data_IF_504555336835
#
_entry.id   IF_504555336835
#
_cell.length_a   1.000
_cell.length_b   1.000
_cell.length_c   1.000
_cell.angle_alpha   90.00
_cell.angle_beta   90.00
_cell.angle_gamma   90.00
#
_symmetry.space_group_name_H-M   'P 1'
#
loop_
_entity.id
_entity.type
_entity.pdbx_description
1 polymer ?
#
# COMPACT_ATOMS: atom_id res chain seq x y z
N UNK A 1 -11.53 -21.04 30.61
CA UNK A 1 -11.12 -19.74 30.25
C UNK A 1 -11.20 -18.92 31.21
N UNK A 2 -10.36 -17.72 31.61
CA UNK A 2 -10.20 -16.85 32.64
C UNK A 2 -10.14 -15.45 32.46
N UNK A 3 -10.64 -14.83 33.00
CA UNK A 3 -11.05 -13.24 32.97
C UNK A 3 -11.04 -12.62 33.75
N UNK A 4 -9.81 -11.55 33.60
CA UNK A 4 -9.90 -10.46 34.71
C UNK A 4 -10.39 -9.49 34.14
N UNK A 5 -11.21 -7.89 35.00
CA UNK A 5 -11.39 -6.97 34.80
C UNK A 5 -10.74 -6.43 36.04
N UNK A 6 -10.22 -4.76 34.97
CA UNK A 6 -9.26 -3.78 35.82
C UNK A 6 -9.87 -2.77 36.29
N UNK A 7 -9.09 -1.88 37.46
CA UNK A 7 -10.07 -0.72 37.73
C UNK A 7 -10.44 0.65 36.87
N UNK A 8 -9.86 0.49 35.86
CA UNK A 8 -9.71 1.56 34.49
C UNK A 8 -10.66 1.02 33.45
N UNK A 9 -11.50 -0.59 33.89
CA UNK A 9 -12.44 -0.62 32.96
C UNK A 9 -11.98 -1.91 31.97
N UNK A 10 -10.84 -2.12 31.66
CA UNK A 10 -9.89 -3.16 30.70
C UNK A 10 -10.43 -4.33 30.80
N UNK A 11 -10.70 -5.18 30.12
CA UNK A 11 -10.37 -6.66 30.53
C UNK A 11 -9.12 -7.34 29.93
N UNK A 12 -9.29 -8.51 30.54
CA UNK A 12 -8.01 -9.70 30.05
C UNK A 12 -8.44 -10.85 30.00
N UNK A 13 -8.68 -11.79 28.71
CA UNK A 13 -9.40 -12.91 28.67
C UNK A 13 -8.52 -14.26 28.04
N UNK A 14 -8.41 -14.91 28.59
CA UNK A 14 -7.86 -16.77 28.08
C UNK A 14 -8.73 -17.23 27.52
N UNK A 15 -9.14 -17.09 26.30
CA UNK A 15 -9.45 -18.43 26.06
C UNK A 15 -9.21 -19.51 26.20
N UNK A 16 -9.88 -21.03 25.22
CA UNK A 16 -9.76 -22.08 25.68
C UNK A 16 -8.39 -22.55 24.58
N UNK A 17 -8.49 -22.09 23.19
CA UNK A 17 -7.14 -21.91 22.42
C UNK A 17 -6.51 -21.40 22.39
N UNK A 18 -5.54 -20.91 23.70
CA UNK A 18 -4.77 -20.13 24.17
C UNK A 18 -4.90 -18.46 23.93
N UNK A 19 -5.43 -17.91 23.23
CA UNK A 19 -5.69 -16.35 22.84
C UNK A 19 -6.00 -15.70 24.16
N UNK A 20 -5.34 -14.63 24.02
CA UNK A 20 -5.30 -13.64 24.91
C UNK A 20 -6.39 -12.31 24.28
N UNK A 21 -7.03 -12.26 24.87
CA UNK A 21 -8.18 -11.13 24.65
C UNK A 21 -7.88 -10.01 25.70
N UNK A 22 -7.73 -8.88 25.31
CA UNK A 22 -7.22 -7.63 26.17
C UNK A 22 -8.39 -6.77 25.50
N UNK A 23 -8.87 -5.85 26.28
CA UNK A 23 -10.12 -4.70 25.96
C UNK A 23 -9.39 -3.47 26.70
N UNK A 24 -9.17 -2.59 25.71
CA UNK A 24 -9.36 -1.21 26.17
C UNK A 24 -10.06 -0.77 26.43
N UNK A 25 -10.58 -0.32 27.85
CA UNK A 25 -12.22 0.45 28.12
C UNK A 25 -11.93 1.99 27.14
N UNK A 26 -10.93 2.76 27.69
CA UNK A 26 -10.77 4.20 27.57
C UNK A 26 -10.86 4.36 25.41
N UNK A 27 -10.05 3.83 24.88
CA UNK A 27 -10.04 3.81 23.78
C UNK A 27 -10.67 2.55 22.75
N UNK A 28 -11.31 2.09 23.40
CA UNK A 28 -12.53 1.24 22.89
C UNK A 28 -12.05 0.39 22.23
N UNK A 29 -10.86 -0.26 22.34
CA UNK A 29 -10.09 -0.96 21.19
C UNK A 29 -10.34 -2.57 21.66
N UNK A 30 -10.10 -3.58 20.95
CA UNK A 30 -10.07 -4.41 21.20
C UNK A 30 -8.44 -5.55 20.80
N UNK A 31 -7.37 -5.82 21.64
CA UNK A 31 -6.35 -6.42 21.17
C UNK A 31 -6.24 -8.16 21.77
N UNK A 32 -5.89 -8.86 20.52
CA UNK A 32 -6.06 -10.28 20.17
C UNK A 32 -4.77 -10.63 20.19
N UNK A 33 -3.71 -11.11 20.77
CA UNK A 33 -2.69 -11.69 21.04
C UNK A 33 -3.13 -13.44 20.95
N UNK A 34 -2.71 -14.18 19.21
CA UNK A 34 -2.64 -15.78 19.16
C UNK A 34 -1.27 -16.21 19.73
N UNK A 35 -1.28 -17.78 19.70
CA UNK A 35 -0.13 -18.61 19.89
C UNK A 35 1.04 -18.50 19.31
N UNK A 36 0.67 -18.32 17.87
CA UNK A 36 2.09 -17.88 16.96
C UNK A 36 2.73 -16.62 17.35
N UNK A 37 2.10 -15.89 18.00
CA UNK A 37 2.74 -14.59 18.14
C UNK A 37 1.95 -13.55 17.16
N UNK A 38 1.25 -13.70 16.46
CA UNK A 38 0.31 -12.74 15.27
C UNK A 38 -0.48 -12.28 16.47
N UNK A 39 -0.63 -10.44 16.64
CA UNK A 39 -1.52 -9.67 17.30
C UNK A 39 -2.39 -9.28 16.07
N UNK A 40 -3.87 -9.05 16.81
CA UNK A 40 -5.07 -8.56 16.21
C UNK A 40 -5.68 -7.25 16.91
N UNK A 41 -5.94 -6.27 16.34
CA UNK A 41 -6.22 -4.88 16.75
C UNK A 41 -7.73 -4.75 16.49
N UNK A 42 -8.57 -4.23 17.07
CA UNK A 42 -9.77 -3.86 16.27
C UNK A 42 -10.03 -2.18 17.06
N UNK A 43 -10.18 -1.66 16.21
CA UNK A 43 -10.24 0.05 16.44
C UNK A 43 -11.70 0.29 16.51
N UNK A 44 -12.50 1.37 17.58
CA UNK A 44 -13.92 1.62 17.64
C UNK A 44 -14.23 2.07 15.75
N UNK A 45 -13.54 2.78 15.00
CA UNK A 45 -13.54 3.30 13.47
C UNK A 45 -13.72 2.30 12.50
N UNK A 46 -13.61 1.41 13.07
CA UNK A 46 -13.68 -0.41 12.29
C UNK A 46 -12.32 -0.57 11.06
N UNK A 47 -11.54 0.21 11.91
CA UNK A 47 -9.89 -0.34 11.21
C UNK A 47 -9.56 -1.53 11.86
N UNK A 48 -9.05 -2.47 11.20
CA UNK A 48 -8.25 -3.29 12.26
C UNK A 48 -6.95 -3.73 11.62
N UNK A 49 -5.71 -3.73 12.77
CA UNK A 49 -4.38 -4.25 12.15
C UNK A 49 -4.17 -5.49 12.75
N UNK A 50 -3.17 -6.28 12.12
CA UNK A 50 -2.35 -7.44 12.03
C UNK A 50 -1.42 -6.72 12.82
N UNK A 51 -0.64 -7.47 13.47
CA UNK A 51 1.08 -7.17 14.18
C UNK A 51 1.46 -8.79 13.76
N UNK A 52 2.55 -9.18 12.45
CA UNK A 52 3.28 -10.11 11.91
C UNK A 52 4.35 -10.79 13.17
N UNK A 53 4.70 -11.50 13.88
CA UNK A 53 5.65 -11.89 14.29
C UNK A 53 7.10 -11.83 13.65
N UNK A 54 7.27 -11.47 12.14
CA UNK A 54 8.14 -10.83 11.32
C UNK A 54 8.50 -9.96 11.11
N UNK A 55 7.35 -9.00 11.75
CA UNK A 55 7.48 -7.26 11.78
C UNK A 55 6.92 -6.78 10.66
N UNK A 56 5.93 -7.72 9.99
CA UNK A 56 4.85 -7.01 9.13
C UNK A 56 3.92 -6.72 9.18
N UNK A 57 2.97 -5.56 9.18
CA UNK A 57 1.89 -5.28 9.70
C UNK A 57 0.91 -5.03 8.46
N UNK A 58 -0.72 -5.23 8.26
CA UNK A 58 -1.16 -5.39 8.02
C UNK A 58 -2.67 -4.47 8.02
N UNK A 59 -2.55 -3.19 7.59
CA UNK A 59 -3.73 -2.42 8.40
C UNK A 59 -5.00 -2.25 7.07
N UNK A 60 -6.43 -2.75 8.03
CA UNK A 60 -7.37 -2.75 6.73
C UNK A 60 -8.30 -1.17 7.81
N UNK A 61 -8.26 -0.44 7.01
CA UNK A 61 -9.13 0.83 6.98
C UNK A 61 -10.28 0.87 6.85
N UNK A 62 -10.94 1.92 7.17
CA UNK A 62 -12.82 1.74 7.10
C UNK A 62 -13.31 1.94 5.74
N UNK A 63 -12.33 2.10 4.93
CA UNK A 63 -12.87 2.13 3.38
C UNK A 63 -12.87 0.75 2.85
N UNK A 64 -12.29 0.01 3.44
CA UNK A 64 -11.75 -1.39 3.19
C UNK A 64 -10.43 -1.78 2.03
N UNK A 65 -9.55 -0.47 2.27
CA UNK A 65 -8.56 -0.27 2.02
C UNK A 65 -7.33 -1.17 2.52
N UNK A 66 -6.67 -2.16 2.23
CA UNK A 66 -5.66 -3.09 2.76
C UNK A 66 -4.46 -2.31 2.37
N UNK A 67 -3.58 -1.88 3.66
CA UNK A 67 -1.90 -1.46 3.36
C UNK A 67 -0.68 -2.39 4.18
N UNK A 68 -0.04 -3.02 3.72
CA UNK A 68 0.77 -3.78 3.90
C UNK A 68 2.22 -2.65 4.61
N UNK A 69 2.52 -2.58 5.87
CA UNK A 69 3.91 -2.42 5.87
C UNK A 69 4.93 -3.32 6.48
N UNK A 70 6.26 -3.39 5.72
CA UNK A 70 6.89 -4.55 5.42
C UNK A 70 8.58 -4.30 6.79
N UNK A 71 8.92 -4.86 6.88
CA UNK A 71 10.29 -4.70 7.89
C UNK A 71 11.64 -3.63 6.69
N UNK A 72 11.84 -4.18 5.55
CA UNK A 72 12.40 -3.26 5.00
C UNK A 72 12.07 -1.76 4.72
N UNK A 73 10.89 -1.21 5.02
CA UNK A 73 10.40 0.18 5.16
C UNK A 73 9.45 -0.16 3.56
N UNK A 74 9.12 -0.95 2.89
CA UNK A 74 8.26 -1.13 2.01
C UNK A 74 7.14 -0.78 1.87
N UNK A 75 6.26 -0.35 1.68
CA UNK A 75 4.81 -0.11 1.95
C UNK A 75 3.77 -0.39 0.82
N UNK A 76 2.90 -1.64 0.76
CA UNK A 76 1.72 -1.53 -0.01
C UNK A 76 0.06 -0.98 0.35
N UNK A 77 -0.48 -1.05 -0.66
CA UNK A 77 -1.94 -0.46 -0.47
C UNK A 77 -2.65 -1.00 -1.79
N UNK A 78 -3.57 -2.36 -1.33
CA UNK A 78 -4.56 -2.72 -2.23
C UNK A 78 -6.07 -1.87 -2.18
N UNK A 79 -6.25 -0.91 -3.05
CA UNK A 79 -7.77 -0.86 -3.12
C UNK A 79 -8.65 -1.39 -3.37
N UNK A 80 -9.93 -1.13 -2.91
CA UNK A 80 -11.36 -1.91 -3.70
C UNK A 80 -11.43 -2.24 -5.41
N UNK A 81 -10.64 -1.68 -5.81
CA UNK A 81 -11.13 -1.58 -7.29
C UNK A 81 -10.05 -2.48 -8.14
N UNK A 82 -9.07 -3.07 -7.17
CA UNK A 82 -7.76 -3.92 -7.05
C UNK A 82 -6.61 -2.81 -7.39
N UNK A 83 -6.61 -2.06 -7.53
CA UNK A 83 -5.40 -1.13 -7.51
C UNK A 83 -4.56 -1.26 -6.56
N UNK A 84 -3.05 -1.60 -7.36
CA UNK A 84 -2.15 -1.97 -5.97
C UNK A 84 -1.03 -0.93 -6.02
N UNK A 85 -0.78 -0.15 -5.43
CA UNK A 85 0.19 1.24 -4.81
C UNK A 85 1.37 0.20 -4.00
N UNK A 86 2.82 0.36 -4.41
CA UNK A 86 3.74 0.43 -3.92
C UNK A 86 4.48 1.74 -3.58
N UNK A 87 5.21 1.63 -2.44
CA UNK A 87 6.37 2.86 -2.20
C UNK A 87 7.38 1.76 -1.29
N UNK A 88 8.37 2.07 -2.40
CA UNK A 88 9.45 1.74 -1.94
C UNK A 88 10.46 2.51 -0.79
N UNK A 89 11.48 1.88 -0.32
CA UNK A 89 12.36 2.84 0.78
C UNK A 89 13.05 4.21 -0.08
N UNK A 90 13.63 4.13 -1.23
CA UNK A 90 13.82 4.88 -2.05
C UNK A 90 13.01 5.95 -2.34
N UNK A 91 11.56 5.94 -2.06
CA UNK A 91 10.76 7.08 -2.31
C UNK A 91 9.77 6.53 -3.70
N UNK A 92 10.58 5.32 -4.35
CA UNK A 92 10.17 5.17 -5.65
C UNK A 92 8.19 4.52 -5.06
N UNK A 93 7.49 4.88 -5.90
CA UNK A 93 5.87 4.79 -5.69
C UNK A 93 5.75 4.07 -7.22
N UNK A 94 5.11 2.51 -7.06
CA UNK A 94 4.40 2.14 -8.30
C UNK A 94 3.02 1.49 -8.20
N UNK A 95 2.50 2.27 -9.14
CA UNK A 95 1.16 1.84 -9.24
C UNK A 95 0.44 0.99 -10.50
N UNK A 96 -0.10 -0.39 -9.68
CA UNK A 96 -0.64 -1.42 -10.61
C UNK A 96 -1.99 -1.05 -11.00
N UNK A 97 -2.70 -1.00 -11.92
CA UNK A 97 -4.15 -0.43 -12.05
C UNK A 97 -4.56 -1.83 -12.54
N UNK A 98 -6.00 -2.28 -11.82
CA UNK A 98 -7.22 -2.83 -12.97
C UNK A 98 -7.00 -3.59 -14.23
N UNK A 99 -6.89 -2.46 -14.78
CA UNK A 99 -6.76 -2.14 -16.51
C UNK A 99 -5.81 -2.62 -16.73
N UNK A 100 -4.56 -3.01 -16.18
CA UNK A 100 -3.26 -3.54 -16.87
C UNK A 100 -2.46 -2.48 -17.08
N UNK A 101 -2.67 -1.08 -16.82
CA UNK A 101 -1.90 -0.04 -16.45
C UNK A 101 -0.71 -0.42 -15.80
N UNK A 102 0.52 0.78 -15.63
CA UNK A 102 1.48 0.51 -14.80
C UNK A 102 1.75 2.32 -14.54
N UNK A 103 1.55 2.29 -13.47
CA UNK A 103 2.77 3.87 -13.14
C UNK A 103 3.90 3.52 -12.53
N UNK A 104 5.05 4.40 -12.58
CA UNK A 104 6.21 4.45 -11.77
C UNK A 104 6.63 6.25 -11.43
N UNK A 105 6.27 6.10 -10.44
CA UNK A 105 6.61 7.48 -9.96
C UNK A 105 8.36 7.60 -8.97
N UNK A 106 9.57 8.32 -9.71
CA UNK A 106 10.59 8.52 -8.95
C UNK A 106 10.33 10.04 -8.93
N UNK A 107 11.42 10.54 -8.10
CA UNK A 107 12.18 12.53 -8.12
C UNK A 107 12.41 12.71 -9.72
N UNK A 108 13.07 11.74 -10.21
CA UNK A 108 13.00 11.92 -12.34
C UNK A 108 11.82 12.64 -13.03
N UNK A 109 11.08 11.47 -12.84
CA UNK A 109 10.20 11.28 -13.72
C UNK A 109 8.58 10.64 -13.33
N UNK A 110 7.52 11.04 -13.89
CA UNK A 110 6.41 9.77 -14.24
C UNK A 110 6.41 9.24 -15.37
N UNK A 111 6.26 7.58 -15.38
CA UNK A 111 5.97 6.83 -16.33
C UNK A 111 4.84 5.90 -16.17
N UNK A 112 4.10 5.93 -16.98
CA UNK A 112 3.03 5.20 -17.67
C UNK A 112 3.29 4.31 -18.59
N UNK A 113 3.05 2.75 -18.41
CA UNK A 113 3.63 1.66 -19.41
C UNK A 113 1.71 1.55 -19.46
N UNK A 114 1.22 1.12 -20.73
CA UNK A 114 0.00 0.88 -21.46
C UNK A 114 0.27 -0.64 -21.62
N UNK A 115 -1.02 -1.42 -21.57
CA UNK A 115 -0.92 -2.98 -22.14
C UNK A 115 -0.63 -3.20 -23.21
N UNK A 116 -0.93 -2.19 -24.32
CA UNK A 116 -0.45 -2.17 -25.72
C UNK A 116 1.28 -2.21 -26.27
N UNK A 117 1.61 -1.48 -24.50
CA UNK A 117 3.10 -1.84 -25.07
C UNK A 117 3.75 -0.29 -24.94
N UNK A 118 2.77 0.70 -25.16
CA UNK A 118 2.73 2.31 -25.07
C UNK A 118 3.59 2.74 -23.98
N UNK A 119 4.32 3.22 -23.87
CA UNK A 119 5.37 3.98 -22.92
C UNK A 119 4.93 5.05 -22.43
N UNK A 120 4.52 5.94 -21.46
CA UNK A 120 4.82 7.67 -21.96
C UNK A 120 5.72 8.18 -20.35
N UNK A 121 6.33 8.68 -20.44
CA UNK A 121 7.02 9.32 -19.52
C UNK A 121 7.45 10.96 -19.37
N UNK A 122 6.87 11.72 -18.52
CA UNK A 122 6.95 12.91 -17.94
C UNK A 122 8.30 13.01 -17.11
N UNK A 123 9.25 13.96 -17.79
CA UNK A 123 10.46 14.28 -17.07
C UNK A 123 9.98 15.59 -15.88
N UNK A 124 11.13 15.45 -14.54
CA UNK A 124 11.30 16.98 -13.79
C UNK A 124 11.08 17.94 -14.63
N UNK A 125 11.75 18.12 -15.60
CA UNK A 125 12.23 19.32 -16.48
C UNK A 125 11.02 19.86 -17.38
N UNK A 126 9.67 18.84 -17.54
CA UNK A 126 8.60 18.83 -18.22
C UNK A 126 8.63 18.35 -19.63
N UNK A 127 9.65 17.64 -19.76
CA UNK A 127 10.21 16.71 -21.13
C UNK A 127 9.19 15.73 -20.89
N UNK A 128 8.11 15.16 -22.26
CA UNK A 128 7.51 14.06 -22.54
C UNK A 128 8.34 13.34 -23.73
N UNK A 129 8.33 11.84 -23.29
CA UNK A 129 8.93 10.85 -23.83
C UNK A 129 7.52 10.24 -24.15
N UNK A 130 7.66 9.44 -25.72
CA UNK A 130 6.48 8.25 -26.15
C UNK A 130 6.84 7.07 -26.64
N UNK A 131 6.62 6.23 -26.23
CA UNK A 131 7.78 5.04 -27.19
C UNK A 131 6.38 4.34 -27.39
N UNK A 132 6.57 4.01 -28.72
CA UNK A 132 5.02 2.85 -29.39
C UNK A 132 5.86 1.82 -29.62
N UNK A 133 4.84 0.64 -29.42
CA UNK A 133 5.45 -0.43 -29.80
C UNK A 133 5.70 -0.87 -30.80
N UNK A 134 5.45 0.05 -32.21
CA UNK A 134 6.43 0.19 -33.34
C UNK A 134 7.76 0.21 -33.35
N UNK A 135 8.12 0.69 -31.85
CA UNK A 135 9.83 0.99 -31.87
C UNK A 135 9.80 2.62 -32.41
N UNK A 136 8.81 3.41 -32.95
CA UNK A 136 8.69 4.67 -32.84
C UNK A 136 9.04 5.22 -31.34
N UNK A 137 9.54 6.40 -31.35
CA UNK A 137 10.45 7.39 -30.07
C UNK A 137 9.55 9.08 -30.76
N UNK A 138 8.77 9.64 -29.67
CA UNK A 138 8.52 10.82 -29.92
C UNK A 138 8.64 11.18 -28.60
N UNK A 139 9.47 12.76 -28.70
CA UNK A 139 9.83 13.80 -27.67
C UNK A 139 9.37 15.31 -27.72
N UNK A 140 8.52 15.41 -26.65
CA UNK A 140 8.37 16.98 -26.92
C UNK A 140 9.11 17.84 -25.86
N UNK A 141 9.04 19.18 -25.33
CA UNK A 141 9.11 19.85 -24.87
C UNK A 141 8.09 20.43 -23.86
N UNK A 142 8.54 20.70 -22.27
CA UNK A 142 7.67 21.10 -21.96
C UNK A 142 6.09 21.95 -22.05
N UNK A 143 6.56 22.70 -23.43
CA UNK A 143 5.05 23.60 -23.97
C UNK A 143 4.82 22.76 -25.06
N UNK A 144 5.13 21.54 -24.99
CA UNK A 144 3.90 20.44 -26.42
C UNK A 144 4.96 20.44 -27.15
N UNK A 145 6.08 21.08 -27.74
CA UNK A 145 6.60 21.25 -29.01
C UNK A 145 7.56 20.00 -29.12
N UNK A 146 7.44 19.51 -30.54
CA UNK A 146 8.24 18.20 -30.64
C UNK A 146 9.67 18.73 -30.81
N UNK A 147 10.14 17.81 -29.92
CA UNK A 147 11.72 17.95 -30.58
C UNK A 147 12.56 17.21 -31.50
N UNK A 148 11.99 15.58 -31.14
CA UNK A 148 12.32 14.31 -32.27
C UNK A 148 11.15 13.39 -32.06
N UNK A 149 10.98 13.21 -33.38
CA UNK A 149 9.73 12.07 -33.97
C UNK A 149 10.94 11.00 -34.72
N UNK A 150 11.43 9.90 -34.39
CA UNK A 150 11.61 9.01 -34.73
C UNK A 150 10.87 7.89 -35.37
N UNK A 151 10.46 7.74 -36.63
CA UNK A 151 10.44 6.25 -37.14
C UNK A 151 10.91 5.24 -36.53
N UNK A 152 10.37 3.71 -36.91
CA UNK A 152 11.14 2.52 -36.65
C UNK A 152 12.25 2.37 -37.66
#
# INVERSE_FOLDING_TARGET
SAKVTFFNGDTKQITADQRVIYYYAEAQTTHITYPDGMEVLHFPNNQTEKHFPDGRKEITFPDQTVKNLFPDGREESVLTDGTIIQVNPDGTKEIHFNTGQKEIHTAEFKRREYPDGTVKTVYSDGRQETRYPTGRLRVKDKDGNVLLDKQA
#
